data_IF_533790021092
#
_entry.id   IF_533790021092
#
_cell.length_a   1.000
_cell.length_b   1.000
_cell.length_c   1.000
_cell.angle_alpha   90.00
_cell.angle_beta   90.00
_cell.angle_gamma   90.00
#
_symmetry.space_group_name_H-M   'P 1'
#
loop_
_entity.id
_entity.type
_entity.pdbx_description
1 polymer ?
#
# COMPACT_ATOMS: atom_id res chain seq x y z
N UNK A 1 -12.00 -7.11 3.80
CA UNK A 1 -11.20 -8.20 4.92
C UNK A 1 -10.84 -6.88 5.89
N UNK A 2 -11.32 -7.01 6.51
CA UNK A 2 -11.21 -6.12 7.39
C UNK A 2 -10.18 -6.56 9.13
N UNK A 3 -8.65 -6.65 9.26
CA UNK A 3 -8.18 -7.62 10.73
C UNK A 3 -7.87 -5.96 10.89
N UNK A 4 -7.78 -4.89 11.03
CA UNK A 4 -7.55 -3.78 11.91
C UNK A 4 -7.62 -3.94 13.46
N UNK A 5 -6.78 -3.23 14.10
CA UNK A 5 -6.64 -2.74 15.49
C UNK A 5 -5.95 -4.38 16.22
N UNK A 6 -5.80 -5.08 15.83
CA UNK A 6 -5.35 -6.84 16.17
C UNK A 6 -3.66 -6.71 16.84
N UNK A 7 -3.22 -7.57 16.97
CA UNK A 7 -1.75 -7.57 17.32
C UNK A 7 -1.31 -8.27 16.30
N UNK A 8 -1.64 -8.63 15.35
CA UNK A 8 -0.72 -9.91 14.01
C UNK A 8 0.73 -9.63 13.81
N UNK A 9 1.22 -10.34 13.93
CA UNK A 9 3.07 -10.03 13.64
C UNK A 9 3.26 -10.61 12.12
N UNK A 10 4.46 -10.36 12.06
CA UNK A 10 5.10 -11.01 10.72
C UNK A 10 4.83 -10.62 9.50
N UNK A 11 4.88 -11.00 8.46
CA UNK A 11 5.03 -10.26 6.99
C UNK A 11 3.26 -10.36 6.75
N UNK A 12 3.29 -9.37 5.82
CA UNK A 12 1.74 -9.27 5.30
C UNK A 12 1.44 -10.38 4.04
N UNK A 13 0.72 -11.15 4.55
CA UNK A 13 0.34 -12.36 3.66
C UNK A 13 -0.27 -12.21 2.23
N UNK A 14 0.30 -11.38 1.58
CA UNK A 14 -0.12 -10.75 0.44
C UNK A 14 -0.75 -12.06 -0.39
N UNK A 15 0.21 -12.80 -0.41
CA UNK A 15 0.29 -13.85 -1.59
C UNK A 15 -0.52 -14.47 -1.66
N UNK A 16 -0.91 -15.20 -0.36
CA UNK A 16 -2.10 -15.95 0.09
C UNK A 16 -2.96 -15.40 -0.15
N UNK A 17 -3.74 -14.28 0.15
CA UNK A 17 -4.95 -13.18 0.33
C UNK A 17 -5.26 -13.13 -1.23
N UNK A 18 -4.27 -12.91 -2.21
CA UNK A 18 -4.25 -12.71 -3.62
C UNK A 18 -4.93 -13.68 -4.25
N UNK A 19 -4.13 -14.95 -4.13
CA UNK A 19 -4.24 -16.82 -3.98
C UNK A 19 -5.87 -17.00 -4.08
N UNK A 20 -5.97 -16.64 -2.45
CA UNK A 20 -7.42 -17.13 -2.26
C UNK A 20 -8.93 -16.43 -2.47
N UNK A 21 -8.09 -15.20 -2.62
CA UNK A 21 -9.69 -14.43 -2.81
C UNK A 21 -9.26 -13.31 -4.15
N UNK A 22 -9.14 -13.75 -5.28
CA UNK A 22 -8.82 -13.10 -6.46
C UNK A 22 -9.58 -11.79 -6.89
N UNK A 23 -10.86 -11.53 -6.24
CA UNK A 23 -11.95 -10.65 -6.47
C UNK A 23 -11.26 -9.74 -5.57
N UNK A 24 -10.97 -9.63 -4.40
CA UNK A 24 -10.69 -8.68 -3.00
C UNK A 24 -10.38 -7.15 -3.27
N UNK A 25 -11.42 -6.74 -2.94
CA UNK A 25 -11.56 -5.15 -3.38
C UNK A 25 -11.03 -4.91 -2.22
N UNK A 26 -11.14 -5.27 -0.75
CA UNK A 26 -10.90 -3.79 0.31
C UNK A 26 -9.78 -4.80 0.88
N UNK A 27 -9.01 -4.48 1.71
CA UNK A 27 -8.11 -4.96 2.44
C UNK A 27 -7.69 -4.08 3.76
N UNK A 28 -8.32 -4.02 4.74
CA UNK A 28 -8.09 -3.20 6.42
C UNK A 28 -6.98 -4.52 7.07
N UNK A 29 -5.87 -3.72 7.43
CA UNK A 29 -4.82 -4.19 8.17
C UNK A 29 -4.56 -3.49 9.16
N UNK A 30 -4.48 -2.24 9.44
CA UNK A 30 -4.15 -1.32 9.96
C UNK A 30 -4.11 -1.36 11.71
N UNK A 31 -3.02 -0.99 12.02
CA UNK A 31 -3.56 -0.89 13.38
C UNK A 31 -2.52 -2.62 14.08
N UNK A 32 -1.37 -2.87 13.77
CA UNK A 32 -1.36 -4.16 13.85
C UNK A 32 0.16 -4.41 13.79
N UNK A 33 1.01 -5.20 13.97
CA UNK A 33 2.73 -5.29 14.10
C UNK A 33 3.50 -6.02 12.75
N UNK A 34 2.57 -6.26 11.98
CA UNK A 34 3.38 -5.89 10.79
C UNK A 34 4.21 -5.54 9.94
N UNK A 35 5.40 -6.12 9.64
CA UNK A 35 6.88 -6.39 9.41
C UNK A 35 6.94 -6.41 7.94
N UNK A 36 8.51 -6.22 7.57
CA UNK A 36 8.57 -6.63 6.13
C UNK A 36 8.57 -5.16 5.14
N UNK A 37 8.13 -5.51 3.64
CA UNK A 37 8.10 -4.58 2.84
C UNK A 37 6.51 -4.14 2.49
N UNK A 38 6.04 -3.23 1.70
CA UNK A 38 4.70 -3.27 1.08
C UNK A 38 4.50 -4.38 -0.02
N UNK A 39 3.98 -5.29 0.69
CA UNK A 39 3.51 -6.44 -0.75
C UNK A 39 3.19 -5.91 -2.24
N UNK A 40 4.71 -6.27 -2.97
CA UNK A 40 4.08 -6.00 -4.52
C UNK A 40 3.42 -7.35 -4.94
N UNK A 41 2.62 -8.17 -4.22
CA UNK A 41 1.88 -9.26 -4.81
C UNK A 41 0.86 -8.63 -4.83
N UNK A 42 0.19 -7.42 -3.80
CA UNK A 42 -1.42 -6.80 -3.82
C UNK A 42 -1.39 -6.11 -5.70
N UNK A 43 -0.54 -5.72 -6.37
CA UNK A 43 -0.22 -5.25 -7.73
C UNK A 43 -1.20 -6.45 -8.57
N UNK A 44 -1.04 -7.91 -8.61
CA UNK A 44 -1.92 -8.29 -9.24
C UNK A 44 -3.75 -8.38 -9.01
N UNK A 45 -4.50 -7.48 -8.03
CA UNK A 45 -5.31 -7.38 -7.75
C UNK A 45 -5.59 -6.12 -8.03
N UNK A 46 -5.41 -5.40 -9.50
CA UNK A 46 -5.49 -4.16 -10.42
C UNK A 46 -6.87 -3.93 -10.27
N UNK A 47 -8.08 -5.30 -11.21
CA UNK A 47 -8.67 -5.14 -11.56
C UNK A 47 -10.02 -5.04 -10.57
N UNK A 48 -9.76 -5.77 -9.16
CA UNK A 48 -10.65 -5.53 -7.79
C UNK A 48 -10.27 -4.77 -6.69
N UNK A 49 -8.69 -4.26 -6.86
CA UNK A 49 -8.55 -3.55 -5.24
C UNK A 49 -9.18 -2.19 -5.44
N UNK A 50 -9.93 -1.53 -4.28
CA UNK A 50 -10.18 -0.64 -4.30
C UNK A 50 -9.79 0.47 -2.91
N UNK A 51 -10.04 -0.38 -1.87
CA UNK A 51 -8.80 0.28 -0.52
C UNK A 51 -8.14 -0.45 -0.26
N UNK A 52 -6.96 0.08 0.19
CA UNK A 52 -5.98 -1.14 0.70
C UNK A 52 -5.15 0.09 2.27
N UNK A 53 -5.56 -0.67 3.70
CA UNK A 53 -4.98 0.19 4.54
C UNK A 53 -3.90 -0.67 5.12
N UNK A 54 -2.66 -0.30 5.31
CA UNK A 54 -1.90 -0.96 5.84
C UNK A 54 -1.09 -0.09 6.86
N UNK A 55 -1.75 0.91 7.68
CA UNK A 55 -1.31 1.76 8.12
C UNK A 55 -1.45 1.45 9.33
N UNK A 56 -0.24 2.22 10.20
CA UNK A 56 -0.04 1.80 11.69
C UNK A 56 0.97 0.38 12.08
N UNK A 57 1.96 0.32 11.21
CA UNK A 57 2.34 -1.46 10.90
C UNK A 57 4.15 -1.01 11.48
N UNK A 58 4.81 -1.64 11.11
CA UNK A 58 6.23 -1.76 11.22
C UNK A 58 6.85 -2.18 9.96
N UNK A 59 5.87 -1.34 8.70
CA UNK A 59 6.39 -2.07 7.40
C UNK A 59 7.58 -0.93 6.85
N UNK A 60 8.75 -1.02 5.71
CA UNK A 60 9.89 -0.77 6.11
C UNK A 60 10.24 -0.73 4.49
N UNK A 61 11.54 -0.57 4.05
CA UNK A 61 11.70 -0.36 2.62
C UNK A 61 10.81 0.84 1.66
N UNK A 62 11.11 0.43 0.54
CA UNK A 62 10.76 1.44 -0.66
C UNK A 62 9.28 1.06 -1.13
N UNK A 63 8.51 2.35 -1.44
CA UNK A 63 7.20 2.02 -2.15
C UNK A 63 7.58 1.78 -3.60
N UNK A 64 6.61 0.47 -3.79
CA UNK A 64 6.38 -0.61 -4.96
C UNK A 64 6.43 0.25 -6.06
N UNK A 65 6.96 0.42 -7.00
CA UNK A 65 6.70 1.36 -8.47
C UNK A 65 5.21 0.74 -9.18
N UNK A 66 5.22 -1.14 -9.10
CA UNK A 66 3.99 -2.09 -9.69
C UNK A 66 2.82 -1.52 -8.81
N UNK A 67 2.74 -0.91 -7.76
CA UNK A 67 1.43 -0.02 -7.42
C UNK A 67 0.41 0.84 -8.48
N UNK A 68 1.29 1.37 -9.02
CA UNK A 68 1.04 2.43 -10.40
C UNK A 68 -0.29 1.49 -11.40
N UNK A 69 0.15 0.17 -11.47
CA UNK A 69 -0.64 -0.63 -12.46
C UNK A 69 -2.39 -0.49 -11.66
N UNK A 70 -2.68 -0.64 -10.11
CA UNK A 70 -3.32 -0.32 -9.58
C UNK A 70 -4.39 0.65 -9.94
N UNK A 71 -5.03 0.74 -11.26
CA UNK A 71 -5.65 1.59 -11.92
C UNK A 71 -7.27 2.07 -11.09
N UNK A 72 -7.70 1.24 -10.08
CA UNK A 72 -9.04 1.24 -9.84
C UNK A 72 -8.87 1.27 -7.95
N UNK A 73 -7.96 1.52 -7.83
CA UNK A 73 -7.59 2.22 -6.30
C UNK A 73 -7.96 3.21 -6.21
N UNK A 74 -9.00 3.44 -4.91
CA UNK A 74 -9.68 4.47 -4.61
C UNK A 74 -8.58 5.29 -3.46
N UNK A 75 -8.50 4.59 -2.46
CA UNK A 75 -7.49 4.78 -0.83
C UNK A 75 -6.30 4.10 -0.38
N UNK A 76 -5.40 4.47 -0.60
CA UNK A 76 -4.26 3.58 0.00
C UNK A 76 -3.64 4.61 1.02
N UNK A 77 -3.67 4.09 2.27
CA UNK A 77 -3.31 4.32 3.63
C UNK A 77 -2.06 3.64 3.77
N UNK A 78 -0.79 4.04 3.75
CA UNK A 78 0.42 3.85 4.20
C UNK A 78 1.34 4.41 5.37
N UNK A 79 0.06 5.34 6.04
CA UNK A 79 0.92 6.31 7.43
C UNK A 79 0.96 5.37 8.55
N UNK A 80 2.00 6.25 8.99
CA UNK A 80 2.13 5.55 10.29
C UNK A 80 3.00 4.14 10.63
N UNK A 81 4.09 4.20 9.58
CA UNK A 81 5.02 3.27 9.60
C UNK A 81 6.29 3.76 9.11
N UNK A 82 7.69 2.77 8.36
CA UNK A 82 8.93 2.84 8.34
C UNK A 82 9.16 3.05 7.07
N UNK A 83 8.39 3.04 6.26
CA UNK A 83 8.42 3.22 4.40
C UNK A 83 9.52 4.34 4.28
N UNK A 84 10.61 3.89 3.43
CA UNK A 84 11.44 5.46 2.77
C UNK A 84 10.98 5.79 1.57
N UNK A 85 12.52 6.44 0.99
CA UNK A 85 12.47 7.04 -0.40
C UNK A 85 11.46 7.51 -0.99
N UNK A 86 11.34 7.52 -2.08
CA UNK A 86 10.38 8.47 -2.97
C UNK A 86 9.09 8.02 -3.62
N UNK A 87 7.90 8.91 -3.69
CA UNK A 87 6.59 8.06 -4.46
C UNK A 87 6.85 7.94 -5.79
N UNK A 88 6.60 7.17 -6.57
CA UNK A 88 7.04 6.31 -7.85
C UNK A 88 6.21 7.59 -8.85
N UNK A 89 6.92 7.89 -9.60
CA UNK A 89 6.13 9.08 -10.69
C UNK A 89 4.87 8.45 -11.44
N UNK A 90 5.15 6.72 -11.44
CA UNK A 90 3.60 6.17 -12.38
C UNK A 90 2.32 6.17 -11.37
N UNK A 91 2.50 6.45 -9.49
CA UNK A 91 1.40 6.22 -9.05
C UNK A 91 1.40 8.05 -9.56
N UNK A 92 1.90 8.80 -9.90
CA UNK A 92 1.02 10.13 -9.80
C UNK A 92 0.30 10.03 -11.24
N UNK A 93 1.08 9.24 -12.33
CA UNK A 93 0.20 9.00 -13.28
C UNK A 93 -0.56 8.19 -14.25
N UNK A 94 -0.54 7.14 -13.17
CA UNK A 94 -0.98 5.91 -13.59
C UNK A 94 -2.29 5.36 -13.04
N UNK A 95 -2.30 6.05 -11.54
CA UNK A 95 -3.19 5.56 -10.27
C UNK A 95 -4.60 6.41 -10.80
N UNK A 96 -5.47 6.43 -11.70
CA UNK A 96 -6.13 7.02 -12.36
C UNK A 96 -7.42 7.46 -11.27
N UNK A 97 -7.71 6.50 -10.63
CA UNK A 97 -9.04 6.16 -9.44
C UNK A 97 -8.85 6.45 -7.85
N UNK A 98 -7.37 6.86 -7.94
CA UNK A 98 -6.69 7.15 -6.55
C UNK A 98 -7.81 8.68 -6.07
N UNK A 99 -8.38 8.88 -4.84
CA UNK A 99 -8.11 9.86 -4.60
C UNK A 99 -7.75 10.21 -2.97
N UNK A 100 -7.47 9.47 -2.69
CA UNK A 100 -6.93 9.47 -0.95
C UNK A 100 -5.62 8.34 -0.73
N UNK A 101 -4.54 9.15 -0.95
CA UNK A 101 -3.01 8.71 -0.33
C UNK A 101 -2.36 8.81 0.58
N UNK A 102 -2.49 8.59 2.08
CA UNK A 102 -2.10 8.83 2.85
C UNK A 102 -0.62 8.13 3.16
N UNK A 103 0.72 9.12 3.06
CA UNK A 103 1.80 8.64 3.70
C UNK A 103 2.68 9.15 4.86
N UNK A 104 1.49 9.84 5.43
CA UNK A 104 2.02 10.42 6.59
C UNK A 104 2.74 9.63 8.12
N UNK A 105 3.72 10.47 8.47
CA UNK A 105 4.41 9.41 9.52
C UNK A 105 5.23 8.62 9.05
N UNK A 106 5.86 8.54 7.65
CA UNK A 106 7.16 7.63 7.74
C UNK A 106 8.68 8.14 7.27
N UNK A 107 8.87 7.50 7.06
CA UNK A 107 10.84 8.13 6.65
C UNK A 107 10.62 8.58 5.26
N UNK A 108 11.16 9.76 5.09
CA UNK A 108 11.40 10.08 3.52
C UNK A 108 10.76 10.10 2.74
N UNK A 109 9.62 9.48 2.77
CA UNK A 109 8.85 9.51 1.65
C UNK A 109 8.27 11.21 1.15
N UNK A 110 8.82 11.49 -0.19
CA UNK A 110 8.59 12.59 -0.36
C UNK A 110 8.36 12.55 -2.08
N UNK A 111 7.94 13.47 -2.33
CA UNK A 111 7.80 14.16 -4.20
C UNK A 111 8.12 15.29 -4.34
N UNK A 112 8.93 15.54 -4.98
CA UNK A 112 9.86 16.65 -5.77
C UNK A 112 8.74 17.09 -7.28
N UNK A 113 8.03 17.66 -7.01
CA UNK A 113 7.14 17.91 -8.98
C UNK A 113 7.82 18.57 -9.99
N UNK A 114 8.95 18.92 -9.44
CA UNK A 114 10.23 19.85 -10.38
C UNK A 114 10.59 18.52 -10.84
N UNK A 115 11.24 17.64 -10.10
CA UNK A 115 11.99 16.20 -10.88
C UNK A 115 11.69 15.03 -11.04
N UNK A 116 10.58 15.04 -10.69
CA UNK A 116 9.67 13.70 -10.71
C UNK A 116 10.23 12.51 -9.23
N UNK A 117 10.89 13.83 -8.25
CA UNK A 117 11.50 12.54 -7.33
C UNK A 117 10.75 12.87 -5.80
#
# INVERSE_FOLDING_TARGET
MDLGYNALDGEVPARCLVQCSPGLAVVKLGSNRLTGTVPVAFASLRESMRHLDLSSNELHGQLPVEFGTLDRIQTLDLSLNRIGGQVPMTWMTDMEALYTLDLAHNRCVYFNPRTGN
#
